data_IF_097381363333
#
_entry.id   IF_097381363333
#
_cell.length_a   1.000
_cell.length_b   1.000
_cell.length_c   1.000
_cell.angle_alpha   90.00
_cell.angle_beta   90.00
_cell.angle_gamma   90.00
#
_symmetry.space_group_name_H-M   'P 1'
#
loop_
_entity.id
_entity.type
_entity.pdbx_description
1 polymer ?
#
# COMPACT_ATOMS: atom_id res chain seq x y z
N UNK A 1 3.84 -23.29 14.02
CA UNK A 1 2.82 -23.14 13.11
C UNK A 1 2.22 -21.92 13.91
N UNK A 2 2.06 -20.67 13.90
CA UNK A 2 1.66 -20.13 14.41
C UNK A 2 0.04 -19.73 14.26
N UNK A 3 -0.29 -18.47 15.02
CA UNK A 3 -1.88 -19.19 14.74
C UNK A 3 -2.67 -18.37 13.73
N UNK A 4 -1.63 -17.79 12.88
CA UNK A 4 -2.26 -17.52 11.81
C UNK A 4 -1.50 -17.94 10.21
N UNK A 5 -0.51 -19.11 10.42
CA UNK A 5 -0.10 -20.19 9.64
C UNK A 5 -0.84 -21.02 9.20
N UNK A 6 -2.09 -21.71 10.73
CA UNK A 6 -2.89 -22.34 10.87
C UNK A 6 -4.38 -21.72 10.02
N UNK A 7 -4.82 -20.30 10.00
CA UNK A 7 -5.72 -20.14 9.20
C UNK A 7 -5.36 -20.00 8.02
N UNK A 8 -4.65 -19.97 7.23
CA UNK A 8 -3.66 -20.01 6.35
C UNK A 8 -3.84 -21.49 5.63
N UNK A 9 -3.53 -22.29 6.16
CA UNK A 9 -3.62 -23.23 6.04
C UNK A 9 -5.06 -24.20 5.53
N UNK A 10 -6.04 -23.75 6.78
CA UNK A 10 -7.28 -23.74 6.84
C UNK A 10 -8.03 -23.41 5.31
N UNK A 11 -7.88 -22.13 5.18
CA UNK A 11 -8.16 -21.74 3.77
C UNK A 11 -7.81 -22.57 2.49
N UNK A 12 -6.19 -22.33 2.37
CA UNK A 12 -5.70 -23.57 1.41
C UNK A 12 -6.07 -25.16 1.62
N UNK A 13 -6.72 -25.62 2.43
CA UNK A 13 -7.15 -26.75 2.57
C UNK A 13 -8.72 -27.21 2.28
N UNK A 14 -9.44 -25.79 2.71
CA UNK A 14 -10.68 -25.66 1.99
C UNK A 14 -11.33 -25.40 0.27
N UNK A 15 -10.26 -24.40 -0.07
CA UNK A 15 -9.69 -24.57 -1.68
C UNK A 15 -9.36 -25.97 -2.40
N UNK A 16 -8.53 -26.63 -1.93
CA UNK A 16 -8.28 -27.72 -2.49
C UNK A 16 -9.26 -29.07 -2.31
N UNK A 17 -9.74 -29.15 -1.00
CA UNK A 17 -10.61 -30.05 -0.90
C UNK A 17 -12.08 -29.73 -1.90
N UNK A 18 -11.94 -28.34 -2.29
CA UNK A 18 -13.85 -27.72 -3.34
C UNK A 18 -14.55 -27.73 -2.60
N UNK A 19 -14.67 -27.05 -1.27
CA UNK A 19 -15.56 -26.52 -0.72
C UNK A 19 -15.98 -25.42 -0.83
N UNK A 20 -15.24 -24.46 -1.33
CA UNK A 20 -14.90 -23.33 -1.66
C UNK A 20 -16.09 -22.76 -2.47
N UNK A 21 -16.63 -21.32 -2.65
CA UNK A 21 -17.22 -20.91 -3.77
C UNK A 21 -16.32 -20.80 -5.06
N UNK A 22 -14.97 -20.54 -4.86
CA UNK A 22 -14.25 -20.17 -5.64
C UNK A 22 -13.93 -21.01 -6.55
N UNK A 23 -13.77 -22.67 -6.02
CA UNK A 23 -13.23 -23.92 -7.21
C UNK A 23 -14.19 -25.16 -6.35
N UNK A 24 -14.71 -26.08 -7.58
CA UNK A 24 -15.51 -27.09 -6.94
C UNK A 24 -14.53 -27.99 -6.85
N UNK A 25 -15.12 -29.53 -6.55
CA UNK A 25 -14.12 -30.67 -5.70
C UNK A 25 -13.73 -30.88 -7.36
N UNK A 26 -13.83 -31.28 -8.80
CA UNK A 26 -13.51 -31.94 -9.59
C UNK A 26 -12.50 -30.65 -10.40
N UNK A 27 -12.76 -29.72 -9.97
CA UNK A 27 -12.05 -28.33 -10.78
C UNK A 27 -10.64 -28.58 -9.66
N UNK A 28 -10.51 -28.47 -8.02
CA UNK A 28 -9.29 -28.79 -7.56
C UNK A 28 -8.80 -29.83 -7.85
N UNK A 29 -9.32 -31.07 -7.91
CA UNK A 29 -8.21 -32.27 -8.44
C UNK A 29 -7.69 -31.79 -9.46
N UNK A 30 -8.54 -31.54 -10.55
CA UNK A 30 -7.77 -31.03 -12.28
C UNK A 30 -6.79 -30.32 -11.87
N UNK A 31 -6.72 -28.74 -11.36
CA UNK A 31 -5.58 -28.35 -11.25
C UNK A 31 -4.43 -28.55 -10.33
N UNK A 32 -4.61 -29.68 -9.28
CA UNK A 32 -3.64 -29.94 -8.78
C UNK A 32 -3.05 -31.61 -9.64
N UNK A 33 -3.74 -32.46 -10.23
CA UNK A 33 -3.40 -33.21 -11.01
C UNK A 33 -2.56 -32.29 -12.21
N UNK A 34 -2.70 -30.96 -12.98
CA UNK A 34 -2.42 -30.41 -13.76
C UNK A 34 -0.31 -29.90 -12.81
N UNK A 35 -0.02 -30.08 -11.88
CA UNK A 35 1.08 -29.55 -11.51
C UNK A 35 2.13 -30.95 -11.17
N UNK A 36 1.29 -32.25 -11.67
CA UNK A 36 2.27 -33.26 -11.79
C UNK A 36 2.58 -34.04 -10.00
N UNK A 37 2.17 -33.02 -9.05
CA UNK A 37 2.38 -33.66 -7.68
C UNK A 37 1.60 -33.91 -6.91
N UNK A 38 1.52 -34.44 -5.54
CA UNK A 38 0.64 -34.98 -4.65
C UNK A 38 0.18 -33.80 -4.03
N UNK A 39 -1.30 -33.83 -3.20
CA UNK A 39 -1.45 -32.30 -2.83
C UNK A 39 -0.81 -32.08 -1.37
N UNK A 40 -0.43 -33.33 -1.13
CA UNK A 40 0.95 -33.80 0.51
C UNK A 40 1.90 -32.63 -0.60
N UNK A 41 2.52 -32.65 -1.62
CA UNK A 41 3.69 -31.82 -1.97
C UNK A 41 3.58 -30.55 -2.27
N UNK A 42 2.36 -30.51 -2.76
CA UNK A 42 2.06 -28.74 -3.17
C UNK A 42 1.76 -27.88 -1.78
N UNK A 43 0.56 -28.43 -1.07
CA UNK A 43 0.66 -27.54 0.36
C UNK A 43 1.46 -26.82 1.13
N UNK A 44 1.96 -28.03 1.54
CA UNK A 44 3.13 -27.26 2.41
C UNK A 44 4.18 -26.09 1.53
N UNK A 45 4.31 -26.02 0.25
CA UNK A 45 4.68 -25.35 -0.59
C UNK A 45 4.30 -24.10 -1.00
N UNK A 46 2.49 -24.20 -1.03
CA UNK A 46 1.61 -22.92 -1.31
C UNK A 46 1.49 -22.09 0.08
N UNK A 47 1.65 -22.54 1.54
CA UNK A 47 1.80 -22.61 2.56
C UNK A 47 2.59 -21.62 3.01
N UNK A 48 4.00 -22.30 2.66
CA UNK A 48 5.18 -21.41 2.61
C UNK A 48 5.07 -20.16 1.96
N UNK A 49 4.80 -19.89 0.72
CA UNK A 49 4.70 -19.12 -0.38
C UNK A 49 3.78 -18.17 0.20
N UNK A 50 2.80 -18.65 0.27
CA UNK A 50 1.59 -17.36 0.81
C UNK A 50 1.90 -16.87 2.52
N UNK A 51 2.47 -17.33 3.42
CA UNK A 51 2.72 -16.69 4.61
C UNK A 51 4.12 -15.81 4.51
N UNK A 52 5.21 -16.62 3.79
CA UNK A 52 5.90 -15.85 3.20
C UNK A 52 5.42 -14.40 2.88
N UNK A 53 4.97 -14.06 1.57
CA UNK A 53 4.71 -13.16 0.85
C UNK A 53 3.14 -12.03 2.55
N UNK A 54 2.62 -12.79 2.58
CA UNK A 54 1.56 -12.23 3.78
C UNK A 54 2.62 -11.33 4.74
N UNK A 55 3.57 -12.24 5.49
CA UNK A 55 4.82 -11.29 6.26
C UNK A 55 5.12 -10.45 5.51
N UNK A 56 5.45 -10.23 4.21
CA UNK A 56 5.83 -9.00 3.54
C UNK A 56 5.04 -7.61 3.23
N UNK A 57 3.64 -8.26 3.48
CA UNK A 57 2.80 -6.96 3.17
C UNK A 57 1.82 -6.89 4.02
N UNK A 58 1.21 -5.49 4.12
CA UNK A 58 0.03 -5.43 4.81
C UNK A 58 -1.40 -4.88 4.20
N UNK A 59 -2.46 -4.94 4.50
CA UNK A 59 -2.59 -5.93 5.85
C UNK A 59 -2.69 -7.29 5.86
N UNK A 60 -3.27 -8.24 6.94
CA UNK A 60 -3.14 -9.34 6.13
C UNK A 60 -4.40 -9.86 5.40
N UNK A 61 -3.72 -11.05 4.86
CA UNK A 61 -4.50 -12.06 3.59
C UNK A 61 -6.30 -11.95 4.09
N UNK A 62 -7.24 -11.63 2.83
CA UNK A 62 -8.57 -12.44 3.34
C UNK A 62 -8.53 -13.78 3.01
N UNK A 63 -9.80 -14.79 3.13
CA UNK A 63 -9.56 -16.09 2.89
C UNK A 63 -9.73 -15.86 1.60
N UNK A 64 -10.69 -15.02 0.51
CA UNK A 64 -10.57 -14.79 -0.70
C UNK A 64 -9.42 -14.06 -1.33
N UNK A 65 -8.50 -13.56 -0.87
CA UNK A 65 -7.15 -13.21 -1.20
C UNK A 65 -6.60 -14.41 -1.14
N UNK A 66 -6.19 -14.91 -0.20
CA UNK A 66 -5.56 -16.52 0.05
C UNK A 66 -6.52 -17.58 -1.51
N UNK A 67 -7.39 -17.64 -1.08
CA UNK A 67 -7.78 -18.77 -2.55
C UNK A 67 -7.46 -17.89 -3.80
N UNK A 68 -7.47 -17.02 -4.07
CA UNK A 68 -7.33 -16.41 -5.51
C UNK A 68 -5.44 -16.34 -5.69
N UNK A 69 -4.87 -16.07 -4.55
CA UNK A 69 -3.40 -16.25 -4.91
C UNK A 69 -2.78 -17.86 -4.88
N UNK A 70 -3.79 -19.00 -4.22
CA UNK A 70 -3.52 -20.43 -4.40
C UNK A 70 -3.90 -20.50 -5.75
N UNK A 71 -4.95 -20.47 -6.58
CA UNK A 71 -5.39 -20.35 -7.71
C UNK A 71 -4.35 -20.25 -8.66
N UNK A 72 -3.91 -18.47 -8.90
CA UNK A 72 -3.04 -17.88 -9.47
C UNK A 72 -1.88 -19.09 -9.81
N UNK A 73 -0.91 -19.50 -8.35
CA UNK A 73 0.15 -20.33 -8.14
C UNK A 73 -0.05 -21.85 -8.91
N UNK A 74 -0.83 -21.95 -8.84
CA UNK A 74 -1.55 -23.53 -9.37
C UNK A 74 -1.91 -23.52 -10.90
N UNK A 75 -2.15 -22.56 -11.50
CA UNK A 75 -2.10 -22.10 -12.58
C UNK A 75 -1.01 -22.23 -13.24
N UNK A 76 -0.18 -21.23 -12.97
CA UNK A 76 1.40 -20.56 -13.44
C UNK A 76 2.31 -21.52 -12.08
N UNK A 77 2.06 -22.98 -11.74
CA UNK A 77 2.80 -23.72 -11.20
C UNK A 77 3.91 -23.83 -11.73
N UNK A 78 5.29 -23.55 -10.88
CA UNK A 78 6.88 -24.06 -11.36
C UNK A 78 7.51 -24.56 -9.70
N UNK A 79 8.30 -25.48 -10.06
CA UNK A 79 9.31 -26.08 -9.05
C UNK A 79 9.96 -25.20 -8.42
N UNK A 80 10.00 -24.19 -8.80
CA UNK A 80 11.13 -23.16 -8.38
C UNK A 80 10.54 -22.15 -7.59
N UNK A 81 11.19 -22.28 -6.36
CA UNK A 81 10.45 -21.55 -5.09
C UNK A 81 10.44 -19.44 -5.68
N UNK A 82 11.32 -19.27 -7.03
CA UNK A 82 11.60 -17.93 -6.57
C UNK A 82 10.62 -17.21 -7.85
N UNK A 83 10.31 -18.32 -8.44
CA UNK A 83 9.18 -17.84 -9.74
C UNK A 83 7.44 -17.97 -8.95
N UNK A 84 7.52 -19.13 -8.00
CA UNK A 84 6.05 -18.87 -7.63
C UNK A 84 5.70 -18.25 -6.56
N UNK A 85 6.82 -17.19 -6.05
CA UNK A 85 6.83 -16.00 -5.00
C UNK A 85 6.49 -15.13 -6.06
N UNK A 86 7.42 -14.79 -7.56
CA UNK A 86 6.67 -14.08 -8.47
C UNK A 86 5.51 -13.81 -8.79
N UNK A 87 4.77 -14.92 -9.13
CA UNK A 87 3.11 -15.31 -9.29
C UNK A 87 2.81 -14.51 -8.21
N UNK A 88 2.83 -15.59 -6.69
CA UNK A 88 2.13 -14.57 -5.61
C UNK A 88 2.11 -13.79 -5.59
N UNK A 89 3.04 -12.50 -5.25
CA UNK A 89 3.05 -11.12 -5.30
C UNK A 89 2.67 -10.12 -6.56
N UNK A 90 2.82 -11.14 -7.74
CA UNK A 90 1.76 -10.50 -9.15
C UNK A 90 0.46 -10.77 -8.56
N UNK A 91 0.04 -11.81 -8.03
CA UNK A 91 -1.43 -12.34 -8.44
C UNK A 91 -1.96 -10.99 -7.04
N UNK A 92 -1.59 -11.08 -5.42
CA UNK A 92 -1.83 -10.19 -4.95
C UNK A 92 -2.16 -8.73 -4.92
N UNK A 93 -1.05 -8.23 -5.73
CA UNK A 93 -0.90 -6.83 -6.11
C UNK A 93 -1.58 -6.57 -7.29
N UNK A 94 -2.05 -7.24 -8.41
CA UNK A 94 -2.91 -7.00 -9.44
C UNK A 94 -4.83 -7.37 -8.76
N UNK A 95 -5.14 -8.30 -7.98
CA UNK A 95 -6.37 -7.97 -6.94
C UNK A 95 -6.29 -7.06 -5.69
N UNK A 96 -5.53 -6.55 -5.27
CA UNK A 96 -5.84 -5.30 -4.74
C UNK A 96 -6.44 -4.18 -5.46
N UNK A 97 -5.06 -4.03 -6.56
CA UNK A 97 -5.04 -2.71 -7.22
C UNK A 97 -6.31 -2.82 -8.04
N UNK A 98 -6.92 -4.16 -8.20
CA UNK A 98 -8.35 -4.59 -8.98
C UNK A 98 -9.28 -3.54 -7.87
N UNK A 99 -9.41 -4.07 -6.63
CA UNK A 99 -10.57 -4.08 -5.54
C UNK A 99 -10.36 -2.56 -5.16
N UNK A 100 -8.84 -1.97 -5.19
CA UNK A 100 -8.64 -0.46 -4.88
C UNK A 100 -8.76 0.41 -6.36
N UNK A 101 -9.38 -0.21 -7.23
CA UNK A 101 -9.07 0.77 -8.47
C UNK A 101 -10.09 1.80 -7.92
N UNK A 102 -9.66 3.11 -8.01
CA UNK A 102 -10.93 4.55 -7.27
C UNK A 102 -11.70 4.47 -8.33
N UNK A 103 -12.41 4.13 -6.82
CA UNK A 103 -14.03 4.37 -7.42
C UNK A 103 -14.25 6.18 -8.10
N UNK A 104 -14.13 6.12 -9.56
CA UNK A 104 -13.46 7.55 -10.09
C UNK A 104 -13.44 8.69 -9.49
N UNK A 105 -12.80 9.11 -8.60
CA UNK A 105 -12.91 10.38 -7.81
C UNK A 105 -13.43 11.20 -8.90
N UNK A 106 -14.64 11.74 -8.76
CA UNK A 106 -14.91 12.37 -9.38
C UNK A 106 -14.11 14.06 -8.98
N UNK A 107 -13.35 14.47 -9.77
CA UNK A 107 -13.03 15.92 -9.64
C UNK A 107 -13.64 16.18 -8.61
N UNK A 108 -13.22 17.01 -7.29
CA UNK A 108 -14.32 17.12 -6.42
C UNK A 108 -15.03 18.38 -7.03
N UNK A 109 -16.60 18.13 -7.67
CA UNK A 109 -16.76 19.59 -7.71
C UNK A 109 -16.93 20.21 -6.94
N UNK A 110 -16.65 21.30 -6.27
CA UNK A 110 -16.50 21.94 -5.48
C UNK A 110 -17.70 23.26 -5.22
N UNK A 111 -19.23 22.37 -5.67
CA UNK A 111 -19.92 23.34 -5.68
C UNK A 111 -20.17 24.10 -3.95
N UNK A 112 -18.95 24.41 -2.66
CA UNK A 112 -18.98 25.12 -1.78
C UNK A 112 -20.47 26.05 -2.11
N UNK A 113 -21.56 25.77 -1.13
CA UNK A 113 -22.64 26.87 -0.42
C UNK A 113 -21.47 27.52 0.94
N UNK A 114 -21.28 28.38 0.72
CA UNK A 114 -20.60 28.95 1.78
C UNK A 114 -21.04 28.47 2.95
N UNK A 115 -20.66 27.80 3.54
CA UNK A 115 -20.95 27.67 5.06
C UNK A 115 -20.22 28.23 6.00
N UNK A 116 -20.73 28.91 7.17
CA UNK A 116 -19.89 29.94 8.15
C UNK A 116 -18.87 29.12 8.58
N UNK A 117 -17.57 30.03 8.53
CA UNK A 117 -16.42 29.71 9.41
C UNK A 117 -16.64 29.53 10.69
N UNK A 118 -15.87 27.85 11.46
CA UNK A 118 -15.67 28.23 12.84
C UNK A 118 -14.45 29.25 12.89
N UNK A 119 -14.60 29.88 14.02
CA UNK A 119 -13.56 31.34 14.18
C UNK A 119 -12.64 30.64 14.65
N UNK A 120 -11.33 30.23 14.14
CA UNK A 120 -10.47 29.52 15.16
C UNK A 120 -9.31 30.86 15.30
N UNK A 121 -9.31 31.10 16.23
CA UNK A 121 -8.38 32.38 16.93
C UNK A 121 -6.63 32.26 16.56
N UNK A 122 -6.49 31.86 15.65
CA UNK A 122 -5.27 31.38 15.22
C UNK A 122 -4.27 32.62 14.07
N UNK A 123 -3.55 33.00 14.63
CA UNK A 123 -3.23 34.26 13.90
C UNK A 123 -2.67 34.23 12.56
N UNK A 124 -3.18 34.89 11.56
CA UNK A 124 -2.55 34.16 10.00
C UNK A 124 -1.11 34.53 9.79
N UNK A 125 -0.24 34.78 10.64
CA UNK A 125 1.02 34.65 10.85
C UNK A 125 1.46 32.90 11.42
N UNK A 126 0.99 32.33 11.67
CA UNK A 126 1.04 30.92 11.98
C UNK A 126 0.86 30.21 11.08
N UNK A 127 -0.34 30.20 10.23
CA UNK A 127 -0.74 29.35 9.44
C UNK A 127 0.38 29.64 8.00
N UNK A 128 0.43 31.04 8.12
CA UNK A 128 1.70 31.00 6.91
C UNK A 128 3.15 30.34 7.52
N UNK A 129 3.56 30.44 8.69
CA UNK A 129 4.49 29.78 8.84
C UNK A 129 4.34 28.21 8.43
N UNK A 130 3.34 27.61 9.04
CA UNK A 130 2.97 26.38 8.29
C UNK A 130 3.34 25.86 7.35
N UNK A 131 2.19 26.71 6.01
CA UNK A 131 2.47 26.58 4.97
C UNK A 131 4.13 26.55 4.12
N UNK A 132 4.80 27.78 4.72
CA UNK A 132 5.94 27.86 4.44
C UNK A 132 7.15 26.65 4.69
N UNK A 133 7.22 26.48 5.87
CA UNK A 133 7.89 24.94 6.53
C UNK A 133 7.35 23.89 5.32
N UNK A 134 5.92 23.36 5.19
CA UNK A 134 5.69 22.03 4.40
C UNK A 134 6.24 22.35 3.24
N UNK A 135 6.33 23.64 2.29
CA UNK A 135 6.87 23.93 0.78
C UNK A 135 8.24 23.59 1.17
N UNK A 136 8.96 24.02 2.14
CA UNK A 136 10.19 23.78 1.96
C UNK A 136 10.63 22.65 2.49
N UNK A 137 10.01 21.57 3.33
CA UNK A 137 10.54 20.32 3.03
C UNK A 137 10.32 19.14 2.40
N UNK A 138 9.22 19.84 1.08
CA UNK A 138 9.26 19.36 0.32
C UNK A 138 10.09 19.45 -1.12
N UNK A 139 10.22 20.81 -1.10
CA UNK A 139 11.62 21.14 -1.70
C UNK A 139 13.24 20.51 -1.71
N UNK A 140 13.52 20.72 -0.08
CA UNK A 140 14.70 19.70 0.20
C UNK A 140 14.70 18.29 -0.01
N UNK A 141 13.28 17.61 0.46
CA UNK A 141 13.19 16.09 0.42
C UNK A 141 13.25 15.97 -1.38
N UNK A 142 13.18 16.67 -2.28
CA UNK A 142 12.85 16.67 -3.83
C UNK A 142 14.56 16.56 -4.44
N UNK A 143 15.21 17.12 -3.56
CA UNK A 143 16.86 17.47 -4.09
C UNK A 143 17.45 16.36 -3.71
N UNK A 144 17.86 15.33 -4.54
CA UNK A 144 19.19 14.28 -4.51
C UNK A 144 20.44 14.65 -3.30
N UNK A 145 20.65 15.79 -3.36
CA UNK A 145 21.75 16.11 -2.44
C UNK A 145 21.06 16.16 -0.69
N UNK A 146 19.89 16.11 -0.87
CA UNK A 146 19.90 16.13 0.85
C UNK A 146 18.84 14.47 1.23
N UNK A 147 19.20 13.69 0.27
CA UNK A 147 18.33 11.72 0.31
C UNK A 147 19.11 10.95 1.49
N UNK A 148 20.53 11.51 1.68
CA UNK A 148 21.48 10.81 2.79
C UNK A 148 21.27 11.97 4.50
N UNK A 149 20.38 13.03 4.35
CA UNK A 149 20.63 13.65 5.26
C UNK A 149 19.71 13.28 6.91
N UNK A 150 20.02 13.55 8.00
CA UNK A 150 18.91 13.05 9.09
C UNK A 150 17.77 13.85 8.49
N UNK A 151 16.17 13.68 9.40
CA UNK A 151 15.26 14.26 9.25
C UNK A 151 15.20 15.34 9.84
N UNK A 152 15.82 15.33 10.95
CA UNK A 152 16.13 16.66 12.13
C UNK A 152 16.58 17.34 11.59
N UNK A 153 17.71 17.68 10.47
CA UNK A 153 18.20 19.02 9.79
C UNK A 153 17.51 18.59 8.58
N UNK A 154 16.85 17.89 7.82
CA UNK A 154 16.03 18.97 7.03
C UNK A 154 15.19 19.75 7.90
N UNK A 155 14.44 19.28 8.40
CA UNK A 155 13.05 20.16 9.60
C UNK A 155 14.27 21.49 9.83
N UNK A 156 14.97 21.28 10.52
CA UNK A 156 15.78 22.47 10.74
C UNK A 156 16.28 23.76 9.67
N UNK A 157 16.93 23.17 8.33
CA UNK A 157 16.50 23.76 7.39
C UNK A 157 15.50 24.48 6.42
N UNK A 158 14.83 23.69 7.03
CA UNK A 158 12.97 24.17 6.26
C UNK A 158 12.52 25.25 7.21
N UNK A 159 12.62 25.02 8.60
CA UNK A 159 12.76 26.25 9.47
C UNK A 159 13.05 27.36 9.40
N UNK A 160 14.46 27.24 9.06
CA UNK A 160 15.47 28.95 8.81
C UNK A 160 14.68 29.22 7.25
N UNK A 161 14.46 28.29 6.53
CA UNK A 161 14.14 28.99 5.00
C UNK A 161 12.39 29.29 5.21
N UNK A 162 11.48 28.93 6.10
CA UNK A 162 10.33 29.57 6.13
C UNK A 162 10.42 31.23 6.80
N UNK A 163 11.32 30.83 8.19
CA UNK A 163 11.86 32.44 8.62
C UNK A 163 12.41 33.10 8.11
N UNK A 164 12.78 33.36 7.20
CA UNK A 164 13.78 34.42 6.45
C UNK A 164 12.82 34.28 5.60
N UNK A 165 12.09 33.73 4.72
CA UNK A 165 10.69 33.84 3.70
C UNK A 165 9.52 35.11 4.17
N UNK A 166 9.38 34.45 5.67
CA UNK A 166 8.20 35.97 6.36
C UNK A 166 9.21 37.17 6.79
N UNK A 167 10.57 37.19 6.63
CA UNK A 167 11.07 38.25 7.31
C UNK A 167 11.38 39.37 5.79
N UNK A 168 11.61 38.20 4.72
CA UNK A 168 11.28 39.02 3.27
C UNK A 168 10.38 39.59 2.70
N UNK A 169 9.55 38.57 3.45
CA UNK A 169 8.21 39.61 3.04
C UNK A 169 7.50 41.01 3.54
N UNK A 170 8.19 40.96 4.93
CA UNK A 170 8.12 42.29 5.54
C UNK A 170 8.89 43.69 5.24
N UNK A 171 9.24 43.15 4.51
CA UNK A 171 10.41 43.95 3.78
C UNK A 171 10.57 44.92 1.98
N UNK A 172 9.14 44.13 1.63
CA UNK A 172 8.51 45.23 0.71
C UNK A 172 8.32 46.82 0.85
N UNK A 173 9.26 47.01 -0.23
CA UNK A 173 9.12 48.85 -0.46
C UNK A 173 8.23 49.41 -0.38
N UNK A 174 7.15 50.31 0.70
CA UNK A 174 5.99 51.04 0.03
C UNK A 174 6.32 52.21 -0.98
N UNK A 175 5.55 51.62 -2.11
CA UNK A 175 4.94 52.37 -2.67
C UNK A 175 4.70 54.04 -2.38
N UNK A 176 5.73 54.63 -2.46
CA UNK A 176 5.34 56.09 -1.81
C UNK A 176 4.65 56.84 -3.41
N UNK A 177 3.84 57.64 -3.51
CA UNK A 177 3.57 58.17 -4.34
C UNK A 177 4.04 59.34 -4.14
#
# INVERSE_FOLDING_TARGET
MSDREIEISHAINALLSGCTDVMGKEEAEGVVTCTGHLISEIFPLLLADIAATEFCLSPDFSDEEIHHVTTSILDSWSDNEAKRQIVTLDAITELRTELSAPALIKKPVIKVKPRPVPETTTTPDFIRYQQLTAAAIQGLCANPAYAMRDAEDIAYQAHEVACEAIRNEGMAPGVSE
#
